data_IF_662972060425
#
_entry.id   IF_662972060425
#
_cell.length_a   1.000
_cell.length_b   1.000
_cell.length_c   1.000
_cell.angle_alpha   90.00
_cell.angle_beta   90.00
_cell.angle_gamma   90.00
#
_symmetry.space_group_name_H-M   'P 1'
#
loop_
_entity.id
_entity.type
_entity.pdbx_description
1 polymer ?
#
# COMPACT_ATOMS: atom_id res chain seq x y z
N UNK A 1 -15.62 18.50 13.16
CA UNK A 1 -14.49 17.27 12.07
C UNK A 1 -14.61 16.11 11.65
N UNK A 2 -14.85 15.13 12.62
CA UNK A 2 -15.06 13.92 12.17
C UNK A 2 -16.41 13.78 11.40
N UNK A 3 -17.68 14.20 11.71
CA UNK A 3 -18.68 13.81 11.36
C UNK A 3 -18.73 14.39 10.02
N UNK A 4 -18.31 15.90 9.71
CA UNK A 4 -18.10 16.78 8.36
C UNK A 4 -17.49 15.80 7.53
N UNK A 5 -16.41 15.30 7.78
CA UNK A 5 -15.70 14.22 6.42
C UNK A 5 -16.39 12.95 6.16
N UNK A 6 -17.58 12.33 6.97
CA UNK A 6 -17.63 10.80 6.51
C UNK A 6 -19.65 11.85 5.73
N UNK A 7 -20.19 12.97 5.94
CA UNK A 7 -20.38 13.62 5.40
C UNK A 7 -20.30 13.58 3.85
N UNK A 8 -18.94 14.57 3.53
CA UNK A 8 -18.43 15.15 2.22
C UNK A 8 -18.01 13.66 1.88
N UNK A 9 -17.46 12.28 2.04
CA UNK A 9 -17.59 11.45 1.06
C UNK A 9 -18.48 10.68 0.74
N UNK A 10 -19.63 10.70 1.79
CA UNK A 10 -21.06 10.63 0.81
C UNK A 10 -21.49 11.19 -0.05
N UNK A 11 -21.23 12.37 -0.17
CA UNK A 11 -22.16 13.53 -1.10
C UNK A 11 -21.05 13.13 -2.33
N UNK A 12 -19.64 13.24 -1.72
CA UNK A 12 -18.83 12.72 -3.48
C UNK A 12 -19.14 11.85 -4.19
N UNK A 13 -19.31 10.31 -3.16
CA UNK A 13 -19.66 9.14 -4.10
C UNK A 13 -21.12 9.33 -4.77
N UNK A 14 -22.30 10.13 -4.00
CA UNK A 14 -23.67 10.33 -4.30
C UNK A 14 -23.36 11.04 -5.88
N UNK A 15 -22.42 11.87 -5.43
CA UNK A 15 -22.23 12.76 -7.37
C UNK A 15 -21.19 12.09 -8.32
N UNK A 16 -20.46 11.21 -8.30
CA UNK A 16 -19.80 10.95 -9.16
C UNK A 16 -19.90 9.39 -9.05
N UNK A 17 -20.87 8.91 -9.35
CA UNK A 17 -21.29 7.27 -9.44
C UNK A 17 -20.79 6.50 -10.77
N UNK A 18 -21.07 7.53 -11.82
CA UNK A 18 -20.79 7.08 -12.98
C UNK A 18 -18.72 7.13 -13.22
N UNK A 19 -18.52 7.54 -12.73
CA UNK A 19 -16.85 7.52 -12.65
C UNK A 19 -16.32 6.63 -11.64
N UNK A 20 -17.37 6.57 -10.42
CA UNK A 20 -16.85 5.74 -9.54
C UNK A 20 -16.93 3.92 -10.20
N UNK A 21 -18.09 4.10 -10.66
CA UNK A 21 -18.53 2.38 -11.35
C UNK A 21 -17.51 2.40 -12.50
N UNK A 22 -17.24 3.12 -12.91
CA UNK A 22 -15.86 3.08 -14.51
C UNK A 22 -14.61 2.63 -13.12
N UNK A 23 -14.85 3.33 -12.61
CA UNK A 23 -13.48 2.90 -11.85
C UNK A 23 -13.07 0.96 -11.37
N UNK A 24 -14.97 1.18 -11.00
CA UNK A 24 -15.24 -0.49 -10.54
C UNK A 24 -14.79 -1.47 -11.71
N UNK A 25 -15.29 -0.95 -12.72
CA UNK A 25 -15.36 -2.17 -13.83
C UNK A 25 -13.79 -1.74 -14.47
N UNK A 26 -13.19 -1.37 -14.30
CA UNK A 26 -11.68 -1.16 -14.54
C UNK A 26 -10.82 -2.55 -13.56
N UNK A 27 -11.38 -2.54 -12.57
CA UNK A 27 -10.48 -3.08 -11.37
C UNK A 27 -11.79 -4.76 -11.98
N UNK A 28 -12.72 -4.82 -12.37
CA UNK A 28 -13.08 -6.10 -12.47
C UNK A 28 -12.67 -6.51 -13.69
N UNK A 29 -12.59 -5.89 -14.52
CA UNK A 29 -11.64 -6.24 -16.38
C UNK A 29 -10.26 -6.94 -15.83
N UNK A 30 -9.77 -6.36 -14.79
CA UNK A 30 -8.22 -6.46 -14.57
C UNK A 30 -8.06 -7.95 -13.76
N UNK A 31 -8.71 -7.85 -12.65
CA UNK A 31 -8.74 -9.04 -11.74
C UNK A 31 -9.19 -10.32 -12.31
N UNK A 32 -10.55 -9.86 -13.69
CA UNK A 32 -11.27 -11.36 -14.41
C UNK A 32 -10.27 -11.53 -15.14
N UNK A 33 -9.44 -10.92 -15.97
CA UNK A 33 -8.14 -11.18 -17.08
C UNK A 33 -6.89 -11.99 -16.47
N UNK A 34 -6.75 -11.22 -15.35
CA UNK A 34 -5.68 -12.02 -14.70
C UNK A 34 -5.97 -13.32 -13.91
N UNK A 35 -7.11 -13.63 -13.63
CA UNK A 35 -8.02 -14.85 -13.02
C UNK A 35 -7.79 -15.99 -14.22
N UNK A 36 -8.17 -15.81 -15.23
CA UNK A 36 -8.28 -16.43 -16.55
C UNK A 36 -6.61 -16.40 -16.81
N UNK A 37 -6.07 -15.76 -16.71
CA UNK A 37 -4.23 -16.02 -16.98
C UNK A 37 -3.56 -16.79 -16.02
N UNK A 38 -3.85 -16.91 -14.53
CA UNK A 38 -3.50 -17.55 -14.02
C UNK A 38 -3.79 -18.74 -13.74
N UNK A 39 -5.13 -18.88 -13.98
CA UNK A 39 -5.91 -20.64 -14.11
C UNK A 39 -4.71 -20.93 -15.38
N UNK A 40 -4.59 -20.34 -17.06
CA UNK A 40 -3.82 -21.16 -17.54
C UNK A 40 -2.31 -21.39 -17.13
N UNK A 41 -1.91 -20.04 -16.56
CA UNK A 41 -0.46 -20.64 -15.99
C UNK A 41 -0.36 -21.89 -15.04
N UNK A 42 -1.37 -21.97 -14.09
CA UNK A 42 -1.61 -22.97 -13.60
C UNK A 42 -1.86 -24.44 -14.29
N UNK A 43 -2.73 -24.41 -15.44
CA UNK A 43 -3.09 -25.53 -16.29
C UNK A 43 -1.76 -26.40 -17.00
N UNK A 44 -0.53 -25.59 -16.84
CA UNK A 44 0.57 -25.64 -17.30
C UNK A 44 1.75 -26.02 -16.43
N UNK A 45 1.26 -26.02 -14.84
CA UNK A 45 2.03 -25.84 -13.87
C UNK A 45 3.13 -25.24 -13.47
N UNK A 46 2.21 -23.93 -13.60
CA UNK A 46 3.74 -22.85 -13.78
C UNK A 46 2.95 -22.23 -12.78
N UNK A 47 3.73 -21.86 -11.80
CA UNK A 47 3.22 -20.23 -10.30
C UNK A 47 3.79 -19.23 -10.86
N UNK A 48 2.98 -18.63 -9.92
CA UNK A 48 3.28 -16.88 -10.28
C UNK A 48 4.00 -16.29 -8.87
N UNK A 49 4.88 -15.44 -9.15
CA UNK A 49 5.46 -15.08 -8.14
C UNK A 49 5.19 -13.02 -8.43
N UNK A 50 4.72 -12.58 -7.25
CA UNK A 50 3.98 -11.65 -7.19
C UNK A 50 5.07 -10.71 -6.63
N UNK A 51 4.92 -9.81 -6.20
CA UNK A 51 5.83 -8.45 -5.77
C UNK A 51 5.15 -7.47 -5.30
N UNK A 52 5.20 -6.90 -3.96
CA UNK A 52 4.54 -5.89 -3.27
C UNK A 52 6.11 -4.97 -2.68
N UNK A 53 5.98 -3.52 -3.27
CA UNK A 53 7.27 -3.07 -2.35
C UNK A 53 6.73 -2.92 -0.76
N UNK A 54 7.60 -2.74 -0.26
CA UNK A 54 7.64 -2.33 1.71
C UNK A 54 6.60 -1.44 1.95
N UNK A 55 7.18 -0.01 1.29
CA UNK A 55 6.57 1.38 1.42
C UNK A 55 5.36 1.37 0.38
N UNK A 56 4.11 2.25 0.85
CA UNK A 56 2.93 2.50 0.04
C UNK A 56 3.92 3.94 -0.42
N UNK A 57 2.85 4.99 -1.32
CA UNK A 57 2.89 5.86 -1.87
C UNK A 57 2.47 6.74 -0.86
N UNK A 58 2.55 8.23 -0.70
CA UNK A 58 2.15 9.15 0.36
C UNK A 58 0.73 9.53 -0.93
N UNK A 59 0.60 9.84 -1.74
CA UNK A 59 -0.30 9.89 -2.70
C UNK A 59 -0.93 8.46 -2.92
N UNK A 60 -1.72 7.81 -2.30
CA UNK A 60 -2.08 7.01 -2.29
C UNK A 60 -3.63 6.54 -1.66
N UNK A 61 -4.55 5.74 -2.04
CA UNK A 61 -5.75 5.71 -1.44
C UNK A 61 -5.30 4.66 0.01
N UNK A 62 -4.35 3.93 -0.34
CA UNK A 62 -4.00 3.23 1.14
C UNK A 62 -3.66 4.14 2.48
N UNK A 63 -2.34 5.47 1.63
CA UNK A 63 -2.12 6.24 2.69
C UNK A 63 -3.57 6.85 3.57
N UNK A 64 -4.26 7.69 2.40
CA UNK A 64 -5.38 8.58 2.33
C UNK A 64 -6.94 7.55 3.01
N UNK A 65 -7.33 6.53 3.21
CA UNK A 65 -8.09 5.99 4.03
C UNK A 65 -7.41 5.24 5.39
N UNK A 66 -5.81 5.06 5.24
CA UNK A 66 -5.67 4.55 6.64
C UNK A 66 -4.27 5.59 7.31
N UNK A 67 -5.10 7.07 7.26
CA UNK A 67 -3.72 7.75 7.73
C UNK A 67 -3.41 7.48 9.05
N UNK A 68 -3.97 6.68 9.88
CA UNK A 68 -3.57 6.32 11.38
C UNK A 68 -2.57 5.46 11.36
N UNK A 69 -2.17 4.68 9.95
CA UNK A 69 -1.53 3.20 10.02
C UNK A 69 -0.35 3.81 9.69
N UNK A 70 0.11 5.50 9.24
CA UNK A 70 1.58 5.65 8.73
C UNK A 70 1.94 7.03 10.09
N UNK A 71 3.23 7.39 9.86
CA UNK A 71 3.32 8.22 10.53
C UNK A 71 3.52 9.99 10.26
N UNK A 72 2.20 10.40 9.97
CA UNK A 72 1.51 11.38 9.66
C UNK A 72 1.37 13.15 10.75
N UNK A 73 1.75 13.70 10.30
CA UNK A 73 1.78 15.24 10.96
C UNK A 73 -0.01 15.52 11.47
N UNK A 74 -0.74 16.58 11.91
CA UNK A 74 -1.75 16.74 11.62
C UNK A 74 -2.49 17.55 10.26
N UNK A 75 -1.38 17.71 9.62
CA UNK A 75 -1.81 18.14 8.18
C UNK A 75 -1.69 17.27 7.16
N UNK A 76 -2.16 15.87 7.74
CA UNK A 76 -1.84 14.55 6.69
C UNK A 76 -0.18 14.65 5.84
N UNK A 77 0.89 15.00 5.98
CA UNK A 77 2.58 15.61 5.81
C UNK A 77 2.69 14.27 6.33
N UNK A 78 3.76 12.90 6.25
CA UNK A 78 4.79 12.77 6.61
C UNK A 78 5.70 13.50 7.74
N UNK A 79 5.99 12.99 8.77
CA UNK A 79 6.90 13.87 9.71
C UNK A 79 8.03 12.90 9.66
N UNK A 80 8.31 11.64 9.16
CA UNK A 80 9.59 11.01 8.57
C UNK A 80 9.22 10.39 7.15
N UNK A 81 10.16 10.09 6.38
CA UNK A 81 9.99 9.15 5.23
C UNK A 81 10.95 8.32 4.88
N UNK A 82 10.74 7.01 4.29
CA UNK A 82 11.57 6.17 3.94
C UNK A 82 12.98 6.36 3.16
N UNK A 83 14.29 5.94 3.32
CA UNK A 83 15.10 5.91 1.85
C UNK A 83 15.88 4.88 2.73
N UNK A 84 17.32 4.88 2.44
CA UNK A 84 18.31 4.10 3.22
C UNK A 84 19.68 4.57 3.05
N UNK A 85 20.57 4.83 4.37
CA UNK A 85 21.30 5.40 4.34
C UNK A 85 22.96 5.49 3.47
N UNK A 86 23.69 6.37 3.55
CA UNK A 86 24.83 6.22 3.04
C UNK A 86 25.21 4.89 3.10
N UNK A 87 26.06 4.59 2.40
CA UNK A 87 27.01 3.09 2.20
C UNK A 87 27.99 3.23 1.30
N UNK A 88 28.76 2.34 1.38
CA UNK A 88 30.20 1.87 0.16
C UNK A 88 29.54 2.10 -1.22
N UNK A 89 28.75 1.82 -1.59
CA UNK A 89 27.74 2.21 -2.63
C UNK A 89 27.18 3.51 -3.25
N UNK A 90 27.03 4.13 -2.27
CA UNK A 90 26.34 5.60 -2.36
C UNK A 90 26.90 6.00 -1.22
N UNK A 91 27.54 7.41 -1.46
CA UNK A 91 27.78 8.40 -0.26
C UNK A 91 26.81 8.95 -0.02
N UNK A 92 25.18 9.40 -0.60
CA UNK A 92 24.12 10.00 -0.04
C UNK A 92 23.40 9.33 0.44
N UNK A 93 23.54 7.78 0.36
CA UNK A 93 22.39 7.03 0.40
C UNK A 93 21.18 7.41 -0.96
N UNK A 94 19.85 7.10 -0.07
CA UNK A 94 18.66 6.93 -1.36
C UNK A 94 17.58 7.56 -0.23
N UNK A 95 17.09 9.02 -0.79
CA UNK A 95 15.81 9.43 -0.13
C UNK A 95 14.42 9.13 -1.21
N UNK A 96 13.64 8.58 -0.44
CA UNK A 96 12.51 7.40 -1.58
C UNK A 96 11.35 8.29 -1.19
N UNK A 97 11.11 8.89 -0.31
CA UNK A 97 9.85 9.77 0.15
C UNK A 97 9.07 9.10 0.60
N UNK A 98 8.56 8.10 0.31
CA UNK A 98 7.66 7.33 1.09
C UNK A 98 7.29 7.50 2.54
N UNK A 99 5.83 7.70 3.37
CA UNK A 99 5.85 7.38 4.57
C UNK A 99 6.33 6.43 4.79
N UNK A 100 6.45 6.37 6.45
CA UNK A 100 6.72 5.26 7.04
C UNK A 100 5.81 4.52 8.25
N UNK A 101 5.22 3.67 8.38
CA UNK A 101 4.42 3.03 9.09
C UNK A 101 4.36 3.26 10.66
N UNK A 102 3.55 3.51 10.85
CA UNK A 102 3.08 3.66 12.94
C UNK A 102 3.27 1.99 13.13
N UNK A 103 4.44 1.35 13.80
CA UNK A 103 4.80 0.13 13.89
C UNK A 103 3.14 -0.11 15.09
N UNK A 104 3.43 0.93 16.03
CA UNK A 104 2.99 0.76 17.52
C UNK A 104 1.86 1.23 17.31
N UNK A 105 1.23 1.64 16.49
CA UNK A 105 -0.70 1.80 15.91
C UNK A 105 -0.86 0.58 15.50
N UNK A 106 -0.05 0.15 14.35
CA UNK A 106 -0.91 -1.75 13.51
C UNK A 106 -0.49 -2.44 14.88
N UNK A 107 0.30 -2.51 15.96
CA UNK A 107 0.56 -3.70 16.68
C UNK A 107 -0.44 -3.52 17.45
N UNK A 108 -1.11 -2.38 17.70
CA UNK A 108 -2.74 -2.44 18.62
C UNK A 108 -3.33 -2.76 18.26
N UNK A 109 -3.59 -2.98 16.37
CA UNK A 109 -5.12 -3.59 15.74
C UNK A 109 -4.48 -4.82 15.26
N UNK A 110 -3.79 -5.56 15.67
CA UNK A 110 -2.93 -6.80 14.98
C UNK A 110 -2.32 -6.60 13.73
N UNK A 111 -1.95 -5.46 13.35
CA UNK A 111 -1.25 -5.47 12.38
C UNK A 111 -2.55 -5.43 11.09
N UNK A 112 -3.80 -5.24 11.04
CA UNK A 112 -4.44 -5.53 10.31
C UNK A 112 -4.18 -4.95 8.83
N UNK A 113 -3.90 -3.46 8.80
CA UNK A 113 -3.20 -3.26 7.35
C UNK A 113 -2.75 -4.24 6.58
N UNK A 114 -1.47 -4.76 7.11
CA UNK A 114 -0.33 -5.74 6.38
C UNK A 114 -1.10 -7.25 6.40
N UNK A 115 -2.09 -7.30 6.99
CA UNK A 115 -2.61 -8.73 6.78
C UNK A 115 -3.31 -8.86 5.86
N UNK A 116 -4.57 -7.87 5.71
CA UNK A 116 -5.41 -7.18 4.30
C UNK A 116 -4.51 -7.22 3.00
N UNK A 117 -3.32 -6.76 3.59
CA UNK A 117 -2.55 -6.72 1.87
C UNK A 117 -2.32 -7.60 1.34
N UNK A 118 -1.60 -8.49 2.26
CA UNK A 118 -1.03 -9.61 1.94
C UNK A 118 -2.16 -10.75 1.67
N UNK A 119 -3.03 -11.11 2.28
CA UNK A 119 -4.36 -11.86 2.06
C UNK A 119 -4.85 -11.17 0.52
N UNK A 120 -4.59 -9.91 0.15
CA UNK A 120 -5.47 -9.39 -1.25
C UNK A 120 -4.62 -9.37 -2.34
N UNK A 121 -3.16 -10.18 -1.77
CA UNK A 121 -1.69 -9.75 -2.95
C UNK A 121 -2.05 -11.84 -2.78
N UNK A 122 -2.26 -12.67 -2.18
CA UNK A 122 -2.13 -13.42 -2.08
C UNK A 122 -3.62 -14.41 -3.16
N UNK A 123 -4.26 -13.16 -2.95
CA UNK A 123 -5.59 -14.03 -4.25
C UNK A 123 -5.04 -13.92 -5.22
N UNK A 124 -4.08 -12.53 -5.57
CA UNK A 124 -3.68 -12.28 -7.54
C UNK A 124 -2.30 -13.63 -7.26
N UNK A 125 -1.32 -13.20 -6.62
CA UNK A 125 -0.22 -14.58 -6.65
C UNK A 125 0.11 -15.22 -6.06
N UNK A 126 0.82 -16.66 -6.10
CA UNK A 126 0.97 -17.60 -5.54
C UNK A 126 2.20 -17.51 -4.18
N UNK A 127 3.28 -17.30 -4.94
CA UNK A 127 4.54 -16.10 -3.69
C UNK A 127 4.56 -15.08 -4.01
N UNK A 128 4.67 -14.19 -2.71
CA UNK A 128 4.79 -13.09 -2.79
C UNK A 128 6.00 -12.96 -2.33
N UNK A 129 6.85 -11.97 -2.90
CA UNK A 129 8.53 -10.65 -2.83
C UNK A 129 8.11 -9.99 -2.05
N UNK A 130 8.13 -9.41 -0.84
CA UNK A 130 8.04 -8.24 -0.30
C UNK A 130 9.56 -7.53 -0.25
N UNK A 131 9.43 -6.55 -1.34
CA UNK A 131 10.99 -5.93 -1.48
C UNK A 131 11.42 -4.85 -0.44
N UNK A 132 12.59 -4.91 -0.39
CA UNK A 132 13.11 -3.97 1.18
C UNK A 132 12.93 -5.13 1.78
N UNK A 133 12.80 -6.23 2.18
CA UNK A 133 12.20 -6.84 3.94
C UNK A 133 13.02 -6.77 4.60
N UNK A 134 14.85 -6.14 4.61
CA UNK A 134 14.97 -5.58 5.74
C UNK A 134 14.01 -4.74 6.17
N UNK A 135 13.58 -3.99 6.12
CA UNK A 135 12.49 -2.73 6.63
C UNK A 135 11.89 -3.56 7.58
N UNK A 136 11.20 -4.14 7.32
CA UNK A 136 10.64 -4.93 8.63
C UNK A 136 11.15 -5.47 10.07
N UNK A 137 12.40 -5.49 9.47
CA UNK A 137 13.18 -5.77 10.72
C UNK A 137 13.93 -4.37 11.59
N UNK A 138 14.09 -3.63 10.72
CA UNK A 138 14.95 -2.44 10.87
C UNK A 138 14.59 -1.30 9.55
N UNK A 139 14.42 -0.25 9.91
CA UNK A 139 14.38 0.83 8.69
C UNK A 139 14.80 1.89 8.89
N UNK A 140 15.07 3.04 7.99
CA UNK A 140 16.13 4.18 7.58
C UNK A 140 14.78 5.07 7.94
N UNK A 141 15.39 6.05 8.46
CA UNK A 141 14.00 6.99 8.10
C UNK A 141 15.21 8.93 8.24
N UNK A 142 14.65 9.59 7.26
CA UNK A 142 14.99 10.97 6.89
C UNK A 142 13.81 11.93 7.69
N UNK A 143 14.51 12.32 8.35
CA UNK A 143 13.44 14.02 9.12
C UNK A 143 13.31 14.74 7.27
N UNK A 144 11.57 14.89 7.34
CA UNK A 144 11.76 16.32 6.83
C UNK A 144 11.57 17.77 7.23
#
# INVERSE_FOLDING_TARGET
MAKDSKLLVKNFIDSNQEALDFYRFLQFEAYRQYGELKAYAHSKGVRIIGDIPIYAALDSADVWSNPDQFQLGIDKKPVWVAGVPPDYFSATGQLWGNPIYDYKRMEKDGFRWWKDRVRNASNIYDVLRIDHFRGMADYWAYFL
#
